data_IF_067280016880
#
_entry.id   IF_067280016880
#
_cell.length_a   1.000
_cell.length_b   1.000
_cell.length_c   1.000
_cell.angle_alpha   90.00
_cell.angle_beta   90.00
_cell.angle_gamma   90.00
#
_symmetry.space_group_name_H-M   'P 1'
#
loop_
_entity.id
_entity.type
_entity.pdbx_description
1 polymer ?
#
# COMPACT_ATOMS: atom_id res chain seq x y z
N UNK A 1 -22.34 21.07 26.47
CA UNK A 1 -20.91 21.80 26.40
C UNK A 1 -19.63 21.61 26.49
N UNK A 2 -19.49 20.04 27.06
CA UNK A 2 -18.23 19.26 27.08
C UNK A 2 -17.90 18.11 25.80
N UNK A 3 -18.47 18.04 25.25
CA UNK A 3 -18.19 16.92 23.74
C UNK A 3 -18.30 17.84 23.04
N UNK A 4 -18.38 19.43 22.42
CA UNK A 4 -18.00 19.67 21.57
C UNK A 4 -16.52 19.96 21.43
N UNK A 5 -16.07 20.57 22.68
CA UNK A 5 -14.32 20.85 22.41
C UNK A 5 -13.65 19.62 22.83
N UNK A 6 -14.43 18.50 22.71
CA UNK A 6 -13.70 16.99 23.27
C UNK A 6 -12.99 16.93 21.15
N UNK A 7 -13.91 17.05 20.58
CA UNK A 7 -14.04 16.77 19.03
C UNK A 7 -13.25 17.69 18.51
N UNK A 8 -13.59 18.88 18.54
CA UNK A 8 -12.68 20.28 18.15
C UNK A 8 -11.19 19.77 18.42
N UNK A 9 -10.92 19.47 19.39
CA UNK A 9 -9.24 18.62 19.75
C UNK A 9 -8.74 17.34 19.27
N UNK A 10 -9.73 16.55 18.81
CA UNK A 10 -9.59 15.61 18.29
C UNK A 10 -9.09 15.99 16.38
N UNK A 11 -10.55 16.97 16.00
CA UNK A 11 -9.99 16.98 14.72
C UNK A 11 -9.01 17.91 14.44
N UNK A 12 -8.66 18.96 15.29
CA UNK A 12 -7.13 19.92 15.28
C UNK A 12 -6.05 18.61 15.06
N UNK A 13 -5.94 17.79 16.07
CA UNK A 13 -4.64 16.49 15.99
C UNK A 13 -4.91 16.02 14.65
N UNK A 14 -5.76 15.77 13.90
CA UNK A 14 -5.76 15.25 12.92
C UNK A 14 -5.41 15.93 11.64
N UNK A 15 -5.92 17.23 11.67
CA UNK A 15 -5.63 17.87 10.70
C UNK A 15 -3.78 18.23 11.01
N UNK A 16 -3.19 18.58 11.86
CA UNK A 16 -1.99 19.10 12.44
C UNK A 16 -1.18 17.35 11.64
N UNK A 17 -1.76 16.18 11.56
CA UNK A 17 -0.94 15.02 10.74
C UNK A 17 -0.85 14.79 9.80
N UNK A 18 -2.30 15.48 9.47
CA UNK A 18 -2.76 14.06 7.77
C UNK A 18 -3.07 16.02 6.98
N UNK A 19 -2.54 17.03 7.57
CA UNK A 19 -3.05 18.28 6.74
C UNK A 19 -4.60 18.65 6.38
N UNK A 20 -5.22 19.09 5.37
CA UNK A 20 -6.40 19.27 5.02
C UNK A 20 -6.43 18.30 4.00
N UNK A 21 -7.94 18.34 3.37
CA UNK A 21 -8.57 17.17 2.13
C UNK A 21 -8.56 17.76 1.30
N UNK A 22 -7.71 16.96 0.55
CA UNK A 22 -7.44 18.01 -1.29
C UNK A 22 -8.71 18.18 -1.73
N UNK A 23 -9.21 18.85 -2.86
CA UNK A 23 -10.06 19.24 -3.36
C UNK A 23 -10.85 17.90 -4.00
N UNK A 24 -11.66 18.48 -3.90
CA UNK A 24 -12.36 16.62 -4.96
C UNK A 24 -12.49 16.83 -6.15
N UNK A 25 -12.31 15.52 -6.33
CA UNK A 25 -11.80 15.03 -7.92
C UNK A 25 -13.35 15.70 -8.86
N UNK A 26 -13.04 16.01 -10.23
CA UNK A 26 -13.73 16.40 -10.92
C UNK A 26 -14.49 15.41 -11.53
N UNK A 27 -15.70 15.54 -11.78
CA UNK A 27 -16.36 14.10 -11.94
C UNK A 27 -15.89 13.85 -13.68
N UNK A 28 -15.63 14.79 -14.12
CA UNK A 28 -15.00 14.25 -15.70
C UNK A 28 -13.42 13.54 -15.62
N UNK A 29 -12.95 14.18 -14.19
CA UNK A 29 -11.46 13.07 -14.58
C UNK A 29 -11.84 12.22 -13.60
N UNK A 30 -12.94 11.37 -13.18
CA UNK A 30 -13.00 10.24 -12.60
C UNK A 30 -12.84 9.23 -13.43
N UNK A 31 -12.72 7.94 -13.32
CA UNK A 31 -12.85 6.41 -14.01
C UNK A 31 -13.35 5.42 -13.39
N UNK A 32 -14.57 5.02 -13.65
CA UNK A 32 -15.29 3.73 -13.24
C UNK A 32 -14.43 2.56 -12.72
N UNK A 33 -14.76 1.82 -11.93
CA UNK A 33 -14.18 0.81 -11.69
C UNK A 33 -13.47 -0.19 -12.77
N UNK A 34 -12.41 -0.90 -12.59
CA UNK A 34 -12.26 -2.17 -13.67
C UNK A 34 -11.50 -2.98 -12.76
N UNK A 35 -11.79 -4.65 -13.37
CA UNK A 35 -11.42 -5.22 -12.76
C UNK A 35 -9.93 -5.23 -13.32
N UNK A 36 -9.04 -5.52 -12.35
CA UNK A 36 -7.39 -5.34 -12.15
C UNK A 36 -7.30 -6.75 -13.28
N UNK A 37 -6.59 -6.68 -13.94
CA UNK A 37 -5.65 -7.51 -14.91
C UNK A 37 -5.22 -8.42 -13.97
N UNK A 38 -5.55 -9.38 -14.81
CA UNK A 38 -4.55 -10.92 -13.58
C UNK A 38 -3.19 -10.22 -13.72
N UNK A 39 -3.73 -10.43 -12.00
CA UNK A 39 -1.43 -9.98 -12.25
C UNK A 39 -1.08 -10.98 -12.93
N UNK A 40 0.42 -11.40 -13.69
CA UNK A 40 1.22 -12.06 -14.02
C UNK A 40 1.63 -12.70 -13.12
N UNK A 41 1.22 -13.32 -11.72
CA UNK A 41 1.15 -14.03 -10.55
C UNK A 41 1.88 -15.23 -10.24
N UNK A 42 1.70 -15.82 -12.10
CA UNK A 42 1.73 -17.31 -12.11
C UNK A 42 3.52 -17.14 -11.88
N UNK A 43 4.21 -15.93 -11.94
CA UNK A 43 5.30 -15.28 -11.77
C UNK A 43 5.30 -14.82 -9.87
N UNK A 44 3.90 -14.67 -9.20
CA UNK A 44 3.80 -13.89 -8.07
C UNK A 44 3.36 -14.57 -7.13
N UNK A 45 3.24 -15.98 -7.29
CA UNK A 45 2.13 -16.62 -5.74
C UNK A 45 4.23 -17.09 -5.37
N UNK A 46 3.65 -17.13 -4.22
CA UNK A 46 4.64 -17.36 -3.01
C UNK A 46 4.68 -18.72 -3.22
N UNK A 47 6.10 -19.04 -3.56
CA UNK A 47 7.18 -20.24 -3.94
C UNK A 47 8.04 -20.48 -2.88
N UNK A 48 8.19 -20.57 -1.52
CA UNK A 48 9.22 -20.58 -0.64
C UNK A 48 10.02 -21.61 -1.65
N UNK A 49 9.41 -23.38 -1.83
CA UNK A 49 10.60 -24.24 -2.13
C UNK A 49 11.47 -23.54 -3.43
N UNK A 50 10.43 -22.88 -4.16
CA UNK A 50 11.02 -22.28 -5.96
C UNK A 50 12.11 -21.37 -5.45
N UNK A 51 12.10 -20.39 -4.47
CA UNK A 51 13.22 -19.38 -4.24
C UNK A 51 14.39 -20.05 -3.67
N UNK A 52 14.48 -21.82 -3.39
CA UNK A 52 15.98 -22.58 -2.95
C UNK A 52 16.57 -23.01 -3.90
N UNK A 53 15.96 -23.08 -5.23
CA UNK A 53 17.08 -23.51 -6.28
C UNK A 53 17.92 -22.97 -6.65
N UNK A 54 18.15 -21.52 -6.21
CA UNK A 54 19.54 -20.42 -6.18
C UNK A 54 20.47 -20.21 -5.59
N UNK A 55 20.20 -21.09 -4.39
CA UNK A 55 21.44 -21.46 -3.65
C UNK A 55 22.91 -22.28 -3.80
N UNK A 56 22.75 -22.79 -5.18
CA UNK A 56 24.37 -23.34 -6.13
C UNK A 56 25.16 -21.95 -6.47
N UNK A 57 24.53 -20.58 -6.83
CA UNK A 57 25.49 -19.88 -7.34
C UNK A 57 25.76 -18.85 -6.16
N UNK A 58 24.79 -18.94 -4.96
CA UNK A 58 25.78 -18.49 -3.54
C UNK A 58 26.15 -19.28 -3.17
N UNK A 59 26.60 -20.71 -2.79
CA UNK A 59 27.48 -21.53 -2.44
C UNK A 59 29.11 -21.40 -3.22
N UNK A 60 28.90 -21.51 -4.44
CA UNK A 60 29.92 -20.97 -5.39
C UNK A 60 30.72 -19.57 -5.82
N UNK A 61 29.59 -18.63 -5.11
CA UNK A 61 30.31 -16.99 -4.96
C UNK A 61 31.14 -17.26 -3.34
N UNK A 62 30.71 -17.92 -2.20
CA UNK A 62 31.49 -18.19 -1.00
C UNK A 62 32.00 -18.85 -0.85
N UNK A 63 32.59 -19.67 -2.41
CA UNK A 63 33.63 -20.30 -1.76
C UNK A 63 33.50 -21.95 -0.88
N UNK A 64 32.14 -22.37 -0.60
CA UNK A 64 31.99 -23.45 -0.12
C UNK A 64 32.04 -24.87 -0.55
#
# INVERSE_FOLDING_TARGET
MGTESAWDAAAAARHARFGKLPERVHFHEMVEEKEAEPNGSAAASYNPEGAWNHFSCLALDLGL
#
